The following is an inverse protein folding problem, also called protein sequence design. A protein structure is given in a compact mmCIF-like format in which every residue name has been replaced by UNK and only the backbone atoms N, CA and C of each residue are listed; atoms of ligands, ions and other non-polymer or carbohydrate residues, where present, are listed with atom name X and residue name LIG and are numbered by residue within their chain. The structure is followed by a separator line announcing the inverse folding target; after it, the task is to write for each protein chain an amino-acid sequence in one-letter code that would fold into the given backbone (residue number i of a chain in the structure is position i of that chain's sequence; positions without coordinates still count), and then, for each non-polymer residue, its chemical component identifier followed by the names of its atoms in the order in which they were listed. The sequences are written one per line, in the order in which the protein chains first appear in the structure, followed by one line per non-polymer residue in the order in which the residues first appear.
data_IF_495690866585
#
_entry.id   IF_495690866585
#
_cell.length_a   1.000
_cell.length_b   1.000
_cell.length_c   1.000
_cell.angle_alpha   90.00
_cell.angle_beta   90.00
_cell.angle_gamma   90.00
#
_symmetry.space_group_name_H-M   'P 1'
#
loop_
_entity.id
_entity.type
_entity.pdbx_description
1 polymer ?
#
# COMPACT_ATOMS: atom_id res chain seq x y z
N UNK A 1 -6.29 2.47 9.14
CA UNK A 1 -6.19 1.32 8.75
C UNK A 1 -6.19 0.10 9.80
N UNK A 2 -6.52 0.50 10.88
CA UNK A 2 -6.07 -1.14 11.52
C UNK A 2 -7.75 -1.44 12.09
N UNK A 3 -8.42 -0.87 11.64
CA UNK A 3 -10.04 -1.79 11.54
C UNK A 3 -10.32 -2.76 10.58
N UNK A 4 -10.00 -2.64 9.38
CA UNK A 4 -9.97 -2.92 8.09
C UNK A 4 -9.02 -4.23 8.46
N UNK A 5 -7.47 -4.15 8.48
CA UNK A 5 -6.69 -5.06 8.68
C UNK A 5 -7.33 -6.21 9.31
N UNK A 6 -7.66 -5.79 10.70
CA UNK A 6 -8.04 -6.47 11.66
C UNK A 6 -9.34 -7.22 11.28
N UNK A 7 -9.77 -6.88 10.55
CA UNK A 7 -11.40 -7.64 9.83
C UNK A 7 -10.81 -8.85 8.64
N UNK A 8 -9.57 -8.99 7.91
CA UNK A 8 -8.94 -9.12 6.88
C UNK A 8 -8.51 -10.40 8.06
N UNK A 9 -7.38 -9.99 9.18
CA UNK A 9 -6.87 -10.71 9.74
C UNK A 9 -8.16 -11.51 10.25
N UNK A 10 -8.62 -11.22 11.02
CA UNK A 10 -10.15 -12.56 11.58
C UNK A 10 -10.59 -13.30 10.62
N UNK A 11 -11.11 -13.00 9.21
CA UNK A 11 -11.50 -13.58 8.03
C UNK A 11 -10.16 -14.70 7.75
N UNK A 12 -9.19 -14.23 7.55
CA UNK A 12 -8.19 -15.27 7.11
C UNK A 12 -7.58 -16.42 8.35
N UNK A 13 -7.65 -15.82 9.43
CA UNK A 13 -7.81 -16.87 11.04
C UNK A 13 -9.04 -17.96 10.84
N UNK A 14 -10.41 -17.00 10.34
CA UNK A 14 -11.24 -18.34 9.79
C UNK A 14 -11.29 -18.93 8.96
N UNK A 15 -10.71 -18.83 7.79
CA UNK A 15 -10.70 -19.33 6.46
C UNK A 15 -8.74 -18.87 5.71
N UNK A 16 -8.23 -19.83 5.84
CA UNK A 16 -6.82 -20.48 5.88
C UNK A 16 -6.54 -19.83 4.34
N UNK A 17 -7.28 -21.14 3.64
CA UNK A 17 -7.41 -20.67 2.39
C UNK A 17 -7.62 -19.03 1.82
N UNK A 18 -7.97 -18.26 2.32
CA UNK A 18 -7.72 -17.01 1.45
C UNK A 18 -6.51 -16.12 1.50
N UNK A 19 -5.42 -16.42 2.84
CA UNK A 19 -4.37 -15.84 2.50
C UNK A 19 -3.66 -15.78 1.58
N UNK A 20 -3.37 -16.45 0.44
CA UNK A 20 -2.99 -16.32 -0.74
C UNK A 20 -3.77 -15.44 -1.49
N UNK A 21 -5.31 -15.45 -1.53
CA UNK A 21 -5.92 -14.21 -1.74
C UNK A 21 -5.78 -12.60 -1.76
N UNK A 22 -5.18 -12.60 -0.52
CA UNK A 22 -5.35 -11.47 0.44
C UNK A 22 -4.29 -10.85 0.74
N UNK A 23 -2.93 -11.51 0.78
CA UNK A 23 -2.06 -11.40 1.50
C UNK A 23 -0.60 -11.47 0.68
N UNK A 24 -0.45 -10.28 0.14
CA UNK A 24 1.01 -10.11 -0.49
C UNK A 24 2.24 -9.77 0.00
N UNK A 25 3.00 -9.81 -0.38
CA UNK A 25 4.57 -9.83 0.33
C UNK A 25 5.18 -8.11 -0.31
N UNK A 26 6.00 -7.55 0.68
CA UNK A 26 7.40 -6.78 0.34
C UNK A 26 8.08 -6.92 1.15
N UNK A 27 9.27 -6.63 0.52
CA UNK A 27 10.81 -6.19 0.63
C UNK A 27 10.70 -4.84 1.45
N UNK A 28 11.62 -4.88 2.51
CA UNK A 28 12.04 -3.78 2.68
C UNK A 28 13.51 -3.83 2.57
N UNK A 29 13.86 -2.90 2.30
CA UNK A 29 15.81 -2.79 1.92
C UNK A 29 16.29 -1.72 2.72
N UNK A 30 16.88 -2.08 2.95
CA UNK A 30 17.68 -0.60 4.65
C UNK A 30 18.94 -0.35 4.78
N UNK A 31 19.45 0.83 4.20
CA UNK A 31 20.91 1.50 4.14
C UNK A 31 21.21 2.80 5.35
N UNK A 32 22.93 1.76 5.86
CA UNK A 32 22.66 2.93 7.30
C UNK A 32 23.02 4.26 6.53
N UNK A 33 22.75 5.34 7.18
CA UNK A 33 23.31 6.94 6.54
C UNK A 33 25.12 6.97 6.43
N UNK A 34 25.30 6.25 7.96
CA UNK A 34 26.85 6.49 7.58
C UNK A 34 28.24 5.35 7.53
N UNK A 35 27.31 4.35 6.91
CA UNK A 35 28.32 3.25 6.56
C UNK A 35 27.78 2.15 5.63
N UNK A 36 27.98 1.08 4.86
CA UNK A 36 27.89 0.07 3.87
C UNK A 36 27.31 -0.78 4.36
N UNK A 37 26.62 -0.60 5.97
CA UNK A 37 25.92 -1.81 6.04
C UNK A 37 24.51 -1.49 5.67
N UNK A 38 23.95 -2.46 5.17
CA UNK A 38 22.86 -2.87 3.87
C UNK A 38 21.82 -4.17 4.90
N UNK A 39 20.95 -3.61 4.58
CA UNK A 39 20.07 -5.02 5.44
C UNK A 39 18.39 -5.94 4.77
N UNK A 40 17.93 -6.18 4.43
CA UNK A 40 16.60 -6.70 3.76
C UNK A 40 15.89 -7.06 4.52
N UNK A 41 14.38 -6.91 4.85
CA UNK A 41 13.73 -7.91 5.46
C UNK A 41 12.66 -7.78 4.37
N UNK A 42 11.77 -9.29 4.47
CA UNK A 42 10.43 -9.44 3.94
C UNK A 42 9.25 -9.03 4.88
N UNK A 43 7.75 -8.50 4.44
CA UNK A 43 6.87 -8.27 5.20
C UNK A 43 5.56 -8.58 4.64
N UNK A 44 4.61 -9.15 5.09
CA UNK A 44 3.29 -9.89 4.38
C UNK A 44 2.41 -8.21 4.21
N UNK A 45 1.94 -7.60 3.00
CA UNK A 45 0.64 -6.82 3.48
C UNK A 45 -0.66 -7.54 2.74
N UNK A 46 -1.40 -6.45 3.15
CA UNK A 46 -3.04 -6.74 2.99
C UNK A 46 -3.52 -5.71 1.88
N UNK A 47 -3.42 -3.95 2.70
CA UNK A 47 -3.49 -3.14 2.27
C UNK A 47 -2.54 -2.41 0.88
N UNK A 48 -2.73 -1.49 0.19
CA UNK A 48 -1.82 -0.41 0.09
C UNK A 48 -2.30 1.36 0.66
N UNK A 49 -1.75 1.85 1.00
CA UNK A 49 -2.50 3.24 1.41
C UNK A 49 -1.53 4.15 0.26
N UNK A 50 -2.39 5.19 -0.59
CA UNK A 50 -1.82 6.03 -1.80
C UNK A 50 -2.61 7.34 -1.14
N UNK A 51 -1.55 8.03 -1.19
CA UNK A 51 -1.84 9.79 -1.39
C UNK A 51 -2.78 10.01 -1.88
N UNK A 52 -3.65 11.27 -2.03
CA UNK A 52 -4.53 11.74 -3.06
C UNK A 52 -3.97 12.42 -3.41
N UNK A 53 -3.93 12.23 -5.35
CA UNK A 53 -3.86 12.63 -6.15
C UNK A 53 -4.50 12.60 -7.53
N UNK A 54 -4.18 12.96 -8.77
CA UNK A 54 -5.24 12.80 -9.84
C UNK A 54 -5.93 12.11 -10.73
N UNK A 55 -4.87 10.26 -10.20
CA UNK A 55 -5.09 9.24 -10.63
C UNK A 55 -4.40 8.06 -9.72
N UNK A 56 -4.74 7.06 -9.78
CA UNK A 56 -4.06 6.18 -9.14
C UNK A 56 -2.34 5.38 -9.62
N UNK A 57 -2.06 5.72 -10.95
CA UNK A 57 -0.74 5.26 -11.16
C UNK A 57 -0.10 6.47 -10.38
N UNK A 58 -0.49 7.46 -10.50
CA UNK A 58 0.60 8.48 -10.05
C UNK A 58 0.90 8.58 -8.52
N UNK A 59 -0.36 8.57 -7.96
CA UNK A 59 -0.77 7.94 -6.76
C UNK A 59 0.21 7.08 -6.31
N UNK A 60 0.12 5.77 -6.62
CA UNK A 60 1.24 4.50 -6.39
C UNK A 60 2.54 5.17 -6.56
N UNK A 61 3.23 5.44 -7.51
CA UNK A 61 4.45 6.02 -7.87
C UNK A 61 4.81 6.97 -6.81
N UNK A 62 4.04 8.19 -6.35
CA UNK A 62 4.31 8.73 -5.72
C UNK A 62 5.02 8.36 -3.99
N UNK A 63 3.40 7.39 -3.62
CA UNK A 63 3.71 6.62 -2.55
C UNK A 63 5.17 5.67 -1.99
N UNK A 64 4.98 5.24 -3.18
CA UNK A 64 6.79 4.14 -3.57
C UNK A 64 7.81 4.71 -3.29
N UNK A 65 7.63 5.77 -4.20
CA UNK A 65 8.95 6.66 -4.07
C UNK A 65 9.58 7.35 -3.19
N UNK A 66 8.85 6.99 -1.79
CA UNK A 66 8.98 7.83 -0.49
C UNK A 66 10.75 6.59 0.07
N UNK A 67 11.29 7.51 0.11
CA UNK A 67 12.34 7.00 1.23
C UNK A 67 12.10 7.62 2.29
N UNK A 68 12.06 6.36 3.30
CA UNK A 68 11.59 6.77 4.55
C UNK A 68 12.68 7.18 5.60
N UNK A 69 13.51 7.81 6.38
CA UNK A 69 14.15 8.38 7.29
C UNK A 69 13.55 7.49 8.42
N UNK A 70 14.43 6.17 9.02
CA UNK A 70 13.71 5.70 10.38
C UNK A 70 14.73 5.61 11.39
N UNK A 71 14.40 5.49 12.35
CA UNK A 71 15.04 5.51 13.87
C UNK A 71 15.52 3.75 13.61
N UNK A 72 17.20 3.58 13.88
CA UNK A 72 17.54 2.63 14.11
C UNK A 72 19.05 2.22 14.73
N UNK A 73 19.34 1.44 15.25
CA UNK A 73 20.89 1.38 15.95
C UNK A 73 22.02 -0.01 14.56
N UNK A 74 22.52 0.96 14.06
CA UNK A 74 23.46 0.36 13.05
C UNK A 74 23.99 -1.04 13.90
N UNK A 75 24.47 -2.23 13.23
CA UNK A 75 24.94 -3.30 14.45
C UNK A 75 26.43 -3.53 13.73
N UNK A 76 26.80 -2.74 13.14
CA UNK A 76 28.08 -2.67 12.41
C UNK A 76 28.98 -1.76 13.38
N UNK A 77 30.12 -2.69 14.55
CA UNK A 77 30.89 -2.00 15.93
C UNK A 77 31.35 -0.90 15.58
N UNK A 78 31.56 -0.33 14.62
CA UNK A 78 32.34 0.91 14.42
C UNK A 78 31.07 2.10 13.86
N UNK A 79 30.24 1.55 13.68
CA UNK A 79 29.14 2.60 12.92
C UNK A 79 27.95 3.25 14.60
N UNK A 80 27.99 4.88 14.79
CA UNK A 80 27.51 4.90 15.32
C UNK A 80 25.70 5.85 14.73
N UNK A 81 25.58 5.52 13.68
CA UNK A 81 24.39 5.35 13.39
C UNK A 81 23.24 5.13 14.10
N UNK A 82 22.28 6.35 14.12
CA UNK A 82 21.25 6.32 15.04
C UNK A 82 19.80 6.49 13.68
N UNK A 83 20.06 6.35 12.24
CA UNK A 83 18.83 6.55 11.36
C UNK A 83 19.52 6.02 10.39
N UNK A 84 18.59 5.24 9.53
CA UNK A 84 18.49 4.48 7.99
C UNK A 84 17.65 5.05 7.51
N UNK A 85 17.98 4.84 6.11
CA UNK A 85 16.79 4.95 4.79
C UNK A 85 16.70 3.78 4.35
N UNK A 86 14.82 3.95 4.35
CA UNK A 86 14.13 2.54 4.20
C UNK A 86 13.54 2.72 2.62
N UNK A 87 13.82 1.65 1.87
CA UNK A 87 13.21 1.15 0.35
C UNK A 87 12.15 0.59 0.46
N UNK A 88 10.46 0.46 0.17
CA UNK A 88 9.60 -0.55 -0.30
C UNK A 88 9.86 -1.21 -1.37
N UNK A 89 9.56 -2.38 -1.79
CA UNK A 89 9.50 -3.14 -2.76
C UNK A 89 8.69 -3.91 -2.52
N UNK A 90 7.38 -3.87 -3.64
CA UNK A 90 6.42 -5.24 -3.57
C UNK A 90 6.88 -6.10 -4.66
N UNK A 91 6.78 -7.50 -3.76
CA UNK A 91 7.72 -8.65 -4.43
C UNK A 91 6.48 -9.71 -4.71
N UNK A 92 5.36 -9.46 -4.36
CA UNK A 92 4.68 -10.55 -4.72
C UNK A 92 3.23 -9.86 -4.80
N UNK A 93 2.10 -9.99 -5.22
CA UNK A 93 0.75 -9.36 -5.20
C UNK A 93 0.12 -10.59 -4.78
N UNK A 94 -1.67 -9.68 -3.94
CA UNK A 94 -2.38 -10.63 -3.76
C UNK A 94 -3.64 -10.97 -4.71
N UNK A 95 -4.29 -11.87 -4.84
CA UNK A 95 -5.12 -12.35 -5.78
C UNK A 95 -6.11 -10.89 -6.02
N UNK A 96 -6.33 -10.20 -5.00
CA UNK A 96 -7.55 -9.34 -4.35
C UNK A 96 -7.17 -8.56 -3.80
N UNK A 97 -6.37 -7.15 -4.32
CA UNK A 97 -5.63 -5.85 -4.04
C UNK A 97 -6.37 -4.94 -3.60
N UNK A 98 -6.39 -4.34 -2.30
CA UNK A 98 -6.84 -3.66 -1.59
C UNK A 98 -6.28 -2.16 -1.66
N UNK A 99 -6.76 -1.50 -2.55
CA UNK A 99 -5.95 0.20 -2.14
C UNK A 99 -7.22 0.87 -1.52
N UNK A 100 -5.85 1.69 -0.78
CA UNK A 100 -6.77 3.12 1.00
C UNK A 100 -6.70 4.36 -0.07
N UNK A 101 -7.32 5.17 -0.62
CA UNK A 101 -7.03 6.26 -1.12
C UNK A 101 -6.99 6.98 0.01
N UNK A 102 -5.58 7.48 0.55
CA UNK A 102 -5.64 8.86 1.84
C UNK A 102 -6.59 10.15 1.61
N UNK A 103 -8.04 10.06 1.56
CA UNK A 103 -8.39 11.64 1.08
C UNK A 103 -8.85 12.47 2.24
N UNK A 104 -8.58 11.62 3.91
CA UNK A 104 -8.34 12.43 4.83
C UNK A 104 -7.09 12.98 5.21
N UNK A 105 -6.89 14.04 5.91
CA UNK A 105 -5.57 14.74 6.29
C UNK A 105 -5.98 15.41 7.81
N UNK A 106 -5.02 15.25 9.24
CA UNK A 106 -5.32 15.61 10.01
C UNK A 106 -4.87 17.34 10.00
N UNK A 107 -5.05 18.17 10.46
CA UNK A 107 -4.70 19.79 10.43
C UNK A 107 -4.03 20.11 11.83
N UNK A 108 -4.19 21.31 12.36
CA UNK A 108 -4.42 21.83 13.50
C UNK A 108 -5.88 22.39 13.74
N UNK A 109 -6.50 22.06 12.89
CA UNK A 109 -7.99 22.38 13.00
C UNK A 109 -9.09 21.59 13.03
N UNK A 110 -8.30 20.04 12.89
CA UNK A 110 -8.79 18.96 13.00
C UNK A 110 -8.69 18.14 11.59
N UNK A 111 -9.79 17.09 11.28
CA UNK A 111 -9.55 16.23 9.73
C UNK A 111 -10.59 17.00 8.97
N UNK A 112 -9.56 17.23 8.19
CA UNK A 112 -10.31 17.71 6.76
C UNK A 112 -10.16 16.40 5.27
N UNK A 113 -11.42 16.45 5.20
CA UNK A 113 -11.83 16.02 3.95
C UNK A 113 -10.74 16.66 2.43
N UNK A 114 -9.52 15.88 1.62
CA UNK A 114 -9.34 16.24 -0.08
C UNK A 114 -10.53 16.12 -0.63
N UNK A 115 -10.80 17.42 -0.88
CA UNK A 115 -12.21 17.47 -2.62
C UNK A 115 -11.36 16.90 -3.72
N UNK A 116 -12.01 16.56 -4.36
CA UNK A 116 -11.56 16.29 -5.79
C UNK A 116 -11.44 15.37 -6.92
N UNK A 117 -11.48 15.23 -8.09
CA UNK A 117 -11.61 14.28 -9.44
C UNK A 117 -10.04 13.55 -8.59
N UNK A 118 -10.85 12.14 -8.80
CA UNK A 118 -9.85 11.09 -8.57
C UNK A 118 -9.99 9.71 -9.72
N UNK A 119 -9.18 9.39 -10.79
CA UNK A 119 -9.63 8.07 -12.09
C UNK A 119 -8.75 7.10 -11.38
N UNK A 120 -9.43 5.97 -11.99
CA UNK A 120 -9.25 5.07 -11.08
C UNK A 120 -9.34 4.59 -13.12
N UNK A 121 -7.99 3.43 -13.48
CA UNK A 121 -7.92 2.76 -14.97
C UNK A 121 -8.89 1.56 -15.17
N UNK A 122 -9.48 1.14 -15.72
CA UNK A 122 -9.90 -0.46 -15.85
C UNK A 122 -9.25 -1.47 -15.80
N UNK A 123 -8.07 -1.65 -16.50
CA UNK A 123 -7.19 -2.65 -16.15
C UNK A 123 -5.74 -1.58 -15.62
N UNK A 124 -5.34 -2.24 -14.19
CA UNK A 124 -4.01 -1.60 -13.82
C UNK A 124 -3.09 -2.66 -13.69
N UNK A 125 -2.03 -2.62 -14.19
CA UNK A 125 -0.64 -3.06 -14.55
C UNK A 125 -0.22 -3.10 -13.31
N UNK A 126 0.27 -4.40 -12.79
CA UNK A 126 1.43 -4.02 -11.54
C UNK A 126 2.66 -3.92 -12.17
N UNK A 127 3.20 -4.08 -13.02
CA UNK A 127 4.54 -3.98 -13.86
C UNK A 127 4.42 -1.82 -13.22
N UNK A 128 3.59 -1.25 -13.87
CA UNK A 128 3.26 0.00 -13.98
C UNK A 128 3.24 0.74 -12.12
N UNK A 129 2.61 -0.33 -11.51
CA UNK A 129 2.27 -0.05 -10.00
C UNK A 129 4.30 0.19 -9.01
N UNK A 130 4.61 -1.02 -9.36
CA UNK A 130 5.74 -1.86 -8.86
C UNK A 130 6.75 -2.09 -9.73
N UNK A 131 7.90 -1.39 -10.67
CA UNK A 131 9.00 -1.78 -11.43
C UNK A 131 9.45 -3.00 -11.02
N UNK A 132 10.24 -2.84 -9.90
CA UNK A 132 11.28 -3.94 -9.38
C UNK A 132 10.29 -5.13 -9.39
N UNK A 133 8.83 -5.72 -9.54
CA UNK A 133 8.17 -6.72 -9.58
C UNK A 133 8.23 -7.53 -10.65
N UNK A 134 8.38 -7.02 -11.69
CA UNK A 134 8.29 -7.16 -13.01
C UNK A 134 8.40 -8.72 -13.48
N UNK A 135 9.21 -9.60 -12.80
CA UNK A 135 9.69 -10.79 -13.77
C UNK A 135 8.56 -11.56 -13.31
N UNK A 136 7.57 -11.57 -12.27
CA UNK A 136 7.03 -12.83 -11.66
C UNK A 136 5.55 -13.18 -12.34
N UNK A 137 4.91 -12.32 -13.09
CA UNK A 137 3.45 -12.34 -13.16
C UNK A 137 2.96 -11.05 -13.97
N UNK A 138 2.33 -11.56 -15.31
CA UNK A 138 1.77 -10.91 -16.39
C UNK A 138 0.06 -10.31 -15.42
N UNK A 139 0.30 -10.83 -14.43
CA UNK A 139 -1.49 -10.16 -13.87
C UNK A 139 -1.84 -9.07 -14.05
N UNK A 140 -3.19 -9.16 -14.92
CA UNK A 140 -3.34 -7.88 -14.53
C UNK A 140 -4.99 -7.19 -13.46
N UNK A 141 -4.61 -6.50 -13.10
CA UNK A 141 -5.90 -6.27 -11.99
C UNK A 141 -6.79 -5.59 -12.66
N UNK A 142 -8.24 -6.19 -12.70
CA UNK A 142 -9.21 -4.67 -12.76
C UNK A 142 -10.24 -4.49 -11.99
N UNK A 143 -10.83 -3.31 -11.84
CA UNK A 143 -11.68 -2.30 -10.53
C UNK A 143 -12.77 -3.62 -10.44
N UNK A 144 -12.42 -4.07 -9.45
CA UNK A 144 -14.08 -4.76 -8.93
C UNK A 144 -14.91 -3.92 -7.86
N UNK A 145 -14.71 -3.51 -7.10
CA UNK A 145 -15.45 -2.50 -6.24
C UNK A 145 -15.05 -1.16 -5.93
N UNK A 146 -15.79 -0.14 -5.42
CA UNK A 146 -14.93 1.32 -5.38
C UNK A 146 -15.64 1.49 -4.31
N UNK A 147 -15.47 2.19 -2.94
CA UNK A 147 -16.20 2.14 -1.77
C UNK A 147 -15.85 4.02 -1.31
N UNK A 148 -17.05 4.58 -1.39
CA UNK A 148 -17.26 5.85 -1.54
C UNK A 148 -18.09 6.36 -0.26
N UNK A 149 -17.31 7.47 0.31
CA UNK A 149 -17.97 8.09 1.19
C UNK A 149 -18.41 9.38 1.54
N UNK A 150 -19.77 9.94 1.77
CA UNK A 150 -20.00 11.37 1.62
C UNK A 150 -20.14 12.48 3.30
N UNK A 151 -19.63 13.33 2.76
CA UNK A 151 -19.70 14.25 4.13
C UNK A 151 -21.43 14.66 4.52
N UNK A 152 -22.14 14.53 4.19
CA UNK A 152 -23.22 15.40 4.94
C UNK A 152 -24.25 14.18 4.32
N UNK A 153 -25.61 13.98 4.62
CA UNK A 153 -24.70 12.86 5.85
C UNK A 153 -23.72 12.30 5.55
N UNK A 154 -22.72 11.72 6.26
CA UNK A 154 -21.91 10.63 6.47
C UNK A 154 -22.52 9.19 6.03
N UNK A 155 -22.19 8.95 4.99
CA UNK A 155 -22.95 7.76 4.42
C UNK A 155 -21.70 6.75 3.79
N UNK A 156 -21.84 5.64 3.89
CA UNK A 156 -20.80 5.17 2.89
C UNK A 156 -21.83 4.37 2.02
N UNK A 157 -21.13 4.02 0.88
CA UNK A 157 -21.81 3.22 -0.49
C UNK A 157 -20.82 2.36 -0.88
N UNK A 158 -21.07 1.10 -2.14
CA UNK A 158 -20.38 0.72 -2.67
C UNK A 158 -20.78 0.09 -4.07
N UNK A 159 -19.62 0.81 -5.33
CA UNK A 159 -19.51 0.71 -6.17
C UNK A 159 -19.62 -1.07 -6.44
N UNK A 160 -20.09 -1.60 -6.73
CA UNK A 160 -19.21 -3.38 -7.06
C UNK A 160 -19.78 -3.43 -8.78
N UNK A 161 -18.80 -3.84 -9.45
CA UNK A 161 -19.02 -4.28 -10.77
C UNK A 161 -19.83 -5.78 -11.16
N UNK A 162 -20.78 -5.78 -11.17
CA UNK A 162 -21.69 -6.89 -11.56
C UNK A 162 -20.73 -7.91 -13.16
N UNK A 163 -19.96 -8.78 -12.97
CA UNK A 163 -19.42 -9.55 -14.25
C UNK A 163 -20.83 -10.59 -14.71
N UNK A 164 -21.74 -9.94 -15.47
CA UNK A 164 -21.86 -10.79 -16.04
C UNK A 164 -21.74 -12.00 -17.24
N UNK A 165 -20.83 -12.90 -16.37
CA UNK A 165 -20.75 -14.35 -16.65
C UNK A 165 -21.98 -14.93 -17.03
#
# INVERSE_FOLDING_TARGET
DDAYTFLLDMIENCIPSLQDQLTGCKRIDSDCCLCEYESSREEPFKTISVPYLTNLEDAIRRGEASVEEVEFTCPSPNCSSSTRLEFTNYTRFPEILVIHLLRYRSTSQGVVRIRGKFSIPDVIEPACLFPTAAEQRRDLYSCFAVVVHTELPAHYFIYIRQDNR
#
